data_IF_662932366277
#
_entry.id   IF_662932366277
#
_cell.length_a   1.000
_cell.length_b   1.000
_cell.length_c   1.000
_cell.angle_alpha   90.00
_cell.angle_beta   90.00
_cell.angle_gamma   90.00
#
_symmetry.space_group_name_H-M   'P 1'
#
loop_
_entity.id
_entity.type
_entity.pdbx_description
1 polymer ?
#
# COMPACT_ATOMS: atom_id res chain seq x y z
N UNK A 1 -2.24 -18.15 24.72
CA UNK A 1 -2.76 -17.77 23.48
C UNK A 1 -2.71 -17.61 22.44
N UNK A 2 -3.79 -18.75 21.16
CA UNK A 2 -3.13 -18.01 19.90
C UNK A 2 -3.69 -16.86 19.29
N UNK A 3 -1.53 -16.38 19.18
CA UNK A 3 -1.88 -15.15 18.59
C UNK A 3 -2.08 -15.54 17.30
N UNK A 4 -3.05 -14.83 17.05
CA UNK A 4 -3.68 -14.31 15.93
C UNK A 4 -3.22 -12.98 15.57
N UNK A 5 -1.71 -13.41 14.31
CA UNK A 5 -1.00 -12.45 14.26
C UNK A 5 -1.73 -11.40 13.37
N UNK A 6 -2.31 -10.36 13.39
CA UNK A 6 -2.88 -9.61 13.29
C UNK A 6 -2.17 -8.99 11.61
N UNK A 7 -3.08 -8.88 10.78
CA UNK A 7 -2.84 -9.03 9.52
C UNK A 7 -3.45 -7.80 8.80
N UNK A 8 -2.64 -6.50 8.76
CA UNK A 8 -3.31 -5.58 7.61
C UNK A 8 -2.70 -5.22 6.36
N UNK A 9 -4.11 -5.30 5.45
CA UNK A 9 -4.07 -4.81 4.51
C UNK A 9 -4.00 -3.41 4.20
N UNK A 10 -2.81 -2.84 3.41
CA UNK A 10 -2.94 -1.13 3.47
C UNK A 10 -2.33 -1.09 1.99
N UNK A 11 -3.58 0.17 1.42
CA UNK A 11 -3.54 1.02 0.32
C UNK A 11 -2.96 1.98 0.41
N UNK A 12 -2.17 2.37 -0.20
CA UNK A 12 -1.21 3.70 -0.62
C UNK A 12 -1.03 4.16 -2.08
N UNK A 13 -1.39 5.59 -2.69
CA UNK A 13 -0.53 6.07 -3.77
C UNK A 13 0.82 6.48 -3.40
N UNK A 14 1.94 5.91 -4.46
CA UNK A 14 3.14 6.48 -4.39
C UNK A 14 3.52 6.33 -5.67
N UNK A 15 4.31 7.76 -5.99
CA UNK A 15 4.89 8.11 -7.26
C UNK A 15 3.90 7.56 -9.10
N UNK A 16 2.28 7.76 -8.60
CA UNK A 16 1.51 7.67 -9.19
C UNK A 16 0.91 6.14 -9.77
N UNK A 17 1.39 5.04 -8.62
CA UNK A 17 1.01 3.92 -8.59
C UNK A 17 0.26 3.30 -7.70
N UNK A 18 -0.77 2.90 -7.15
CA UNK A 18 -1.08 2.27 -6.21
C UNK A 18 -0.50 0.81 -5.49
N UNK A 19 -0.40 0.93 -4.33
CA UNK A 19 0.39 -0.26 -3.73
C UNK A 19 -0.69 -0.77 -2.83
N UNK A 20 -0.85 -2.05 -3.45
CA UNK A 20 -1.98 -2.66 -1.83
C UNK A 20 -0.78 -3.78 -1.60
N UNK A 21 -0.61 -3.95 -0.02
CA UNK A 21 0.43 -4.99 0.57
C UNK A 21 -0.11 -5.42 1.93
N UNK A 22 0.35 -6.20 2.35
CA UNK A 22 0.05 -6.74 3.52
C UNK A 22 1.21 -6.39 4.30
N UNK A 23 0.94 -6.71 5.82
CA UNK A 23 2.34 -5.96 7.07
C UNK A 23 1.29 -6.39 8.01
N UNK A 24 2.51 -6.47 8.99
CA UNK A 24 1.61 -7.36 10.86
C UNK A 24 1.92 -5.98 11.35
N UNK A 25 2.70 -5.03 11.08
CA UNK A 25 2.99 -3.69 12.15
C UNK A 25 2.49 -2.75 11.41
N UNK A 26 1.36 -2.16 11.63
CA UNK A 26 1.21 -0.48 11.63
C UNK A 26 1.03 0.56 12.69
N UNK A 27 2.19 1.71 12.71
CA UNK A 27 1.93 2.21 13.73
C UNK A 27 1.81 4.01 13.32
N UNK A 28 1.51 4.66 14.01
CA UNK A 28 2.16 5.66 13.72
C UNK A 28 3.46 6.45 14.12
N UNK A 29 3.85 6.84 13.33
CA UNK A 29 5.30 7.61 13.23
C UNK A 29 5.45 8.79 14.08
N UNK A 30 6.43 8.74 14.72
CA UNK A 30 7.49 9.41 15.56
C UNK A 30 7.81 10.93 13.99
N UNK A 31 7.77 10.54 13.04
CA UNK A 31 7.72 11.54 11.91
C UNK A 31 6.56 12.09 11.63
N UNK A 32 6.57 13.40 11.41
CA UNK A 32 4.58 14.07 11.50
C UNK A 32 4.44 14.08 10.65
N UNK A 33 2.92 13.49 10.24
CA UNK A 33 2.30 13.20 9.33
C UNK A 33 2.63 12.20 8.36
N UNK A 34 3.27 11.21 9.14
CA UNK A 34 3.88 9.90 8.51
C UNK A 34 3.28 8.60 9.51
N UNK A 35 2.84 7.23 8.57
CA UNK A 35 2.23 6.03 9.24
C UNK A 35 3.50 5.24 9.19
N UNK A 36 3.63 4.69 10.10
CA UNK A 36 4.61 3.37 9.81
C UNK A 36 3.90 1.89 9.62
N UNK A 37 4.70 1.10 8.51
CA UNK A 37 4.23 0.12 8.24
C UNK A 37 5.73 -0.47 8.25
N UNK A 38 5.55 -2.18 8.88
CA UNK A 38 6.76 -3.14 9.20
C UNK A 38 6.22 -4.59 8.94
N UNK A 39 7.04 -5.61 8.86
CA UNK A 39 7.04 -6.50 9.31
C UNK A 39 6.03 -7.42 7.43
N UNK A 40 6.39 -6.97 6.46
CA UNK A 40 5.83 -6.85 5.23
C UNK A 40 5.41 -8.77 4.99
N UNK A 41 4.49 -8.94 4.71
CA UNK A 41 4.10 -10.34 4.22
C UNK A 41 3.65 -10.59 2.50
N UNK A 42 4.44 -10.24 1.86
CA UNK A 42 4.51 -11.20 0.40
C UNK A 42 4.09 -12.73 0.50
N UNK A 43 2.77 -12.68 -0.49
CA UNK A 43 2.99 -14.50 -0.48
C UNK A 43 3.52 -14.90 -1.43
N UNK A 44 4.29 -16.21 -1.57
CA UNK A 44 5.30 -17.26 -1.98
C UNK A 44 4.01 -18.20 -2.51
N UNK A 45 2.82 -18.25 -2.37
CA UNK A 45 1.77 -19.49 -2.79
C UNK A 45 1.58 -19.82 -4.50
N UNK A 46 2.61 -19.78 -5.09
CA UNK A 46 2.18 -21.17 -5.83
C UNK A 46 2.75 -21.56 -7.13
N UNK A 47 3.34 -22.56 -7.28
CA UNK A 47 4.14 -23.19 -8.10
C UNK A 47 4.26 -22.99 -9.58
N UNK A 48 3.31 -22.42 -10.26
CA UNK A 48 2.72 -22.41 -11.60
C UNK A 48 2.27 -20.99 -12.42
N UNK A 49 2.32 -19.87 -11.62
CA UNK A 49 2.01 -18.92 -12.26
C UNK A 49 2.14 -17.17 -11.19
N UNK A 50 3.51 -16.59 -11.34
CA UNK A 50 3.88 -15.78 -10.35
C UNK A 50 3.58 -14.50 -11.00
N UNK A 51 2.64 -13.67 -10.49
CA UNK A 51 2.42 -12.56 -11.22
C UNK A 51 3.70 -11.52 -11.27
N UNK A 52 3.64 -10.80 -12.23
CA UNK A 52 4.93 -9.92 -12.11
C UNK A 52 4.73 -8.81 -11.15
N UNK A 53 3.35 -8.22 -11.29
CA UNK A 53 3.16 -7.16 -9.82
C UNK A 53 4.02 -7.38 -8.55
N UNK A 54 3.72 -8.63 -8.30
CA UNK A 54 4.13 -9.22 -6.92
C UNK A 54 5.63 -9.07 -7.05
N UNK A 55 5.82 -9.74 -7.64
CA UNK A 55 7.99 -10.09 -7.93
C UNK A 55 8.27 -8.36 -7.36
N UNK A 56 7.80 -7.53 -8.36
CA UNK A 56 8.41 -5.93 -8.49
C UNK A 56 7.96 -5.40 -6.97
N UNK A 57 7.28 -5.95 -6.32
CA UNK A 57 6.68 -5.70 -4.79
C UNK A 57 8.34 -6.02 -4.07
N UNK A 58 8.30 -7.36 -4.28
CA UNK A 58 9.27 -8.01 -3.52
C UNK A 58 10.74 -7.52 -3.56
N UNK A 59 11.07 -7.21 -4.79
CA UNK A 59 12.42 -6.36 -4.77
C UNK A 59 12.09 -4.78 -4.53
N UNK A 60 11.11 -4.15 -5.06
CA UNK A 60 11.29 -3.00 -4.30
C UNK A 60 11.53 -2.85 -2.67
N UNK A 61 11.19 -3.71 -2.20
CA UNK A 61 10.43 -3.68 -0.56
C UNK A 61 11.81 -4.86 -0.24
N UNK A 62 12.66 -5.65 -0.85
CA UNK A 62 13.66 -6.16 -0.87
C UNK A 62 14.47 -5.05 0.47
N UNK A 63 15.34 -5.94 1.52
CA UNK A 63 15.66 -5.17 2.24
C UNK A 63 14.98 -3.93 3.07
N UNK A 64 13.91 -3.88 2.88
CA UNK A 64 13.16 -2.83 3.48
C UNK A 64 12.91 -3.39 5.05
N UNK A 65 13.13 -2.99 6.22
CA UNK A 65 12.46 -3.26 7.69
C UNK A 65 11.45 -2.51 7.64
N UNK A 66 11.20 -1.36 7.75
CA UNK A 66 10.18 -0.10 7.44
C UNK A 66 9.94 0.64 7.32
N UNK A 67 8.83 1.02 6.53
CA UNK A 67 8.61 2.28 5.81
C UNK A 67 7.32 3.38 6.12
N UNK A 68 7.85 4.19 5.86
CA UNK A 68 7.14 5.96 6.43
C UNK A 68 6.36 6.21 5.35
N UNK A 69 5.17 6.06 5.37
CA UNK A 69 4.29 6.27 4.29
C UNK A 69 3.35 7.64 4.68
N UNK A 70 3.41 8.40 3.90
CA UNK A 70 2.68 10.11 3.87
C UNK A 70 1.10 9.78 4.80
N UNK A 71 0.64 10.59 5.35
CA UNK A 71 -1.17 9.89 5.34
C UNK A 71 -2.10 10.32 4.51
N UNK A 72 -1.79 11.37 3.98
CA UNK A 72 -2.78 11.69 2.67
C UNK A 72 -2.35 10.98 1.49
N UNK A 73 -1.42 10.03 1.72
CA UNK A 73 -1.05 9.30 0.66
C UNK A 73 -1.88 7.28 0.94
N UNK A 74 -2.54 7.21 1.99
CA UNK A 74 -3.27 6.23 2.61
C UNK A 74 -4.14 6.12 1.62
N UNK A 75 -4.86 5.30 1.21
CA UNK A 75 -6.18 5.19 0.79
C UNK A 75 -7.03 4.56 1.69
N UNK A 76 -6.52 3.44 2.07
CA UNK A 76 -7.20 2.48 3.67
C UNK A 76 -6.40 1.76 3.94
N UNK A 77 -6.64 1.50 5.26
CA UNK A 77 -6.17 0.38 6.09
C UNK A 77 -7.01 -0.41 6.80
N UNK A 78 -7.07 -1.68 6.59
CA UNK A 78 -7.94 -2.86 7.10
C UNK A 78 -7.48 -4.01 7.93
N UNK A 79 -7.95 -4.14 8.87
CA UNK A 79 -7.18 -5.29 9.68
C UNK A 79 -8.22 -6.84 8.87
N UNK A 80 -7.24 -7.61 8.43
CA UNK A 80 -8.25 -8.93 8.05
C UNK A 80 -7.30 -10.25 8.33
N UNK A 81 -8.15 -11.11 8.11
CA UNK A 81 -8.23 -12.59 8.89
C UNK A 81 -7.65 -13.18 7.57
N UNK A 82 -7.89 -12.98 6.53
CA UNK A 82 -7.29 -13.71 5.40
C UNK A 82 -6.62 -12.66 4.31
N UNK A 83 -5.43 -13.45 4.07
CA UNK A 83 -4.94 -12.71 2.67
C UNK A 83 -5.25 -13.15 1.63
N UNK A 84 -5.84 -11.72 0.49
CA UNK A 84 -5.78 -12.02 -0.85
C UNK A 84 -4.49 -11.48 -1.52
N UNK A 85 -4.35 -11.78 -3.01
CA UNK A 85 -3.28 -11.40 -3.50
C UNK A 85 -3.21 -9.80 -3.66
N UNK A 86 -1.62 -9.67 -3.38
CA UNK A 86 -1.45 -8.45 -3.40
C UNK A 86 -1.03 -7.94 -5.19
N UNK A 87 -1.94 -6.86 -4.78
CA UNK A 87 -1.86 -5.79 -6.44
C UNK A 87 -1.05 -4.68 -6.50
N UNK A 88 -0.46 -4.30 -7.55
CA UNK A 88 0.00 -2.97 -8.24
C UNK A 88 -1.25 -2.52 -8.92
N UNK A 89 -1.77 -1.12 -9.00
CA UNK A 89 -2.20 -0.72 -10.28
C UNK A 89 -1.73 0.60 -10.85
N UNK A 90 -1.62 0.83 -12.13
CA UNK A 90 -1.10 1.91 -12.38
C UNK A 90 -2.28 3.17 -12.27
N UNK A 91 -2.35 4.24 -11.72
CA UNK A 91 -3.34 5.27 -11.52
C UNK A 91 -3.15 5.85 -13.03
N UNK A 92 -4.20 5.35 -14.04
CA UNK A 92 -4.29 5.81 -14.91
C UNK A 92 -4.87 7.64 -15.01
N UNK A 93 -4.43 8.62 -16.18
CA UNK A 93 -4.01 9.87 -16.00
C UNK A 93 -5.76 10.50 -16.51
N UNK A 94 -6.51 9.29 -15.50
CA UNK A 94 -8.04 9.60 -15.58
C UNK A 94 -8.50 10.74 -14.65
N UNK A 95 -7.66 11.27 -13.29
CA UNK A 95 -8.77 12.43 -12.73
C UNK A 95 -8.66 13.47 -13.79
N UNK A 96 -10.06 13.45 -14.35
CA UNK A 96 -10.22 14.84 -14.62
C UNK A 96 -9.81 15.94 -13.63
N UNK A 97 -9.49 16.95 -14.42
CA UNK A 97 -9.39 18.45 -13.57
C UNK A 97 -10.98 18.83 -12.80
N UNK A 98 -11.18 19.17 -11.92
CA UNK A 98 -12.18 19.50 -11.14
C UNK A 98 -12.66 21.09 -12.51
N UNK A 99 -14.26 21.03 -12.55
CA UNK A 99 -14.11 22.32 -13.43
C UNK A 99 -14.14 23.21 -12.46
N UNK A 100 -13.31 24.38 -13.27
CA UNK A 100 -13.71 25.82 -12.52
C UNK A 100 -14.82 26.47 -13.00
N UNK A 101 -15.57 27.13 -12.10
CA UNK A 101 -16.34 28.04 -12.22
C UNK A 101 -15.93 28.97 -13.33
N UNK A 102 -16.74 29.75 -14.74
CA UNK A 102 -16.06 30.39 -14.87
C UNK A 102 -16.17 32.13 -14.61
N UNK A 103 -15.13 32.78 -13.96
CA UNK A 103 -14.62 33.56 -13.69
C UNK A 103 -13.35 33.78 -12.82
N UNK A 104 -12.82 32.66 -12.25
CA UNK A 104 -11.42 32.20 -11.27
C UNK A 104 -10.64 31.51 -12.39
N UNK A 105 -9.85 32.36 -12.73
CA UNK A 105 -8.59 31.79 -13.52
C UNK A 105 -7.13 32.04 -11.99
N UNK A 106 -6.41 31.29 -11.73
CA UNK A 106 -4.94 31.67 -11.40
C UNK A 106 -4.79 32.54 -13.08
#
# INVERSE_FOLDING_TARGET
MVNEQLLYRIQFINNGKNYQLYVREVVPSTLFGFIEIADFVFDSQSTLLVDPSTEKLKTEFSGVNRSYIPLHSVIRIDAVTEKGSARISELGSNVMSFPYLPGNKP
#
